data_IF_804114562649
#
_entry.id   IF_804114562649
#
_cell.length_a   1.000
_cell.length_b   1.000
_cell.length_c   1.000
_cell.angle_alpha   90.00
_cell.angle_beta   90.00
_cell.angle_gamma   90.00
#
_symmetry.space_group_name_H-M   'P 1'
#
loop_
_entity.id
_entity.type
_entity.pdbx_description
1 polymer ?
#
# COMPACT_ATOMS: atom_id res chain seq x y z
N UNK A 1 -25.16 16.81 -22.27
CA UNK A 1 -23.96 16.58 -22.18
C UNK A 1 -22.89 17.93 -22.27
N UNK A 2 -23.00 19.06 -22.81
CA UNK A 2 -22.26 19.78 -23.54
C UNK A 2 -21.85 20.54 -22.44
N UNK A 3 -22.78 20.62 -21.12
CA UNK A 3 -22.51 21.51 -19.86
C UNK A 3 -21.24 21.24 -19.20
N UNK A 4 -20.73 19.55 -19.46
CA UNK A 4 -20.51 18.56 -18.54
C UNK A 4 -18.86 18.92 -19.15
N UNK A 5 -18.57 18.93 -20.47
CA UNK A 5 -17.36 19.01 -21.12
C UNK A 5 -16.54 20.73 -20.95
N UNK A 6 -17.48 21.52 -20.81
CA UNK A 6 -17.17 22.76 -20.53
C UNK A 6 -16.73 23.01 -19.30
N UNK A 7 -17.30 22.39 -18.35
CA UNK A 7 -17.08 22.46 -17.04
C UNK A 7 -15.60 21.77 -16.88
N UNK A 8 -15.26 20.65 -17.31
CA UNK A 8 -14.15 20.13 -17.12
C UNK A 8 -13.05 20.64 -18.28
N UNK A 9 -13.35 21.05 -18.96
CA UNK A 9 -12.20 21.90 -19.86
C UNK A 9 -12.07 23.16 -19.25
N UNK A 10 -12.77 23.94 -17.97
CA UNK A 10 -12.72 24.85 -17.65
C UNK A 10 -11.49 24.48 -16.18
N UNK A 11 -11.49 23.18 -15.79
CA UNK A 11 -11.60 22.96 -14.33
C UNK A 11 -9.91 22.74 -14.84
N UNK A 12 -9.35 21.91 -15.86
CA UNK A 12 -8.12 21.70 -16.37
C UNK A 12 -7.46 23.04 -16.89
N UNK A 13 -8.31 23.52 -17.88
CA UNK A 13 -7.38 24.88 -18.50
C UNK A 13 -7.20 26.27 -16.87
N UNK A 14 -7.70 25.85 -15.58
CA UNK A 14 -7.38 26.22 -14.28
C UNK A 14 -6.22 25.26 -13.73
N UNK A 15 -6.38 24.47 -13.89
CA UNK A 15 -5.18 24.16 -12.96
C UNK A 15 -3.97 23.57 -13.62
N UNK A 16 -3.70 23.52 -15.35
CA UNK A 16 -2.62 24.00 -15.74
C UNK A 16 -2.05 25.38 -15.95
N UNK A 17 -2.74 26.72 -15.54
CA UNK A 17 -2.47 28.22 -15.37
C UNK A 17 -1.66 28.24 -14.29
N UNK A 18 -2.46 27.21 -13.13
CA UNK A 18 -1.55 27.64 -11.76
C UNK A 18 -0.57 26.85 -11.53
N UNK A 19 0.03 25.65 -12.44
CA UNK A 19 0.86 24.62 -12.23
C UNK A 19 2.15 25.85 -13.00
N UNK A 20 1.92 27.09 -13.57
CA UNK A 20 2.79 27.93 -14.60
C UNK A 20 3.68 29.32 -13.99
N UNK A 21 2.68 29.48 -12.95
CA UNK A 21 2.66 30.76 -12.01
C UNK A 21 3.66 30.34 -10.89
N UNK A 22 3.97 29.31 -10.60
CA UNK A 22 4.69 28.45 -9.31
C UNK A 22 6.32 28.42 -9.79
N UNK A 23 7.06 28.79 -11.03
CA UNK A 23 7.81 28.65 -11.48
C UNK A 23 8.92 29.86 -11.32
N UNK A 24 8.01 31.12 -10.85
CA UNK A 24 8.87 32.73 -10.81
C UNK A 24 8.56 33.18 -9.22
N UNK A 25 9.01 32.29 -7.99
CA UNK A 25 9.10 32.97 -6.59
C UNK A 25 9.89 31.40 -5.91
N UNK A 26 11.28 31.50 -5.89
CA UNK A 26 11.89 31.02 -5.12
C UNK A 26 13.24 30.71 -5.31
N UNK A 27 14.08 31.89 -5.58
CA UNK A 27 16.04 31.42 -5.58
C UNK A 27 16.16 32.72 -4.44
N UNK A 28 15.88 31.98 -3.37
CA UNK A 28 16.91 32.52 -1.88
C UNK A 28 16.17 32.20 -0.95
N UNK A 29 16.14 30.88 -0.55
CA UNK A 29 16.55 30.19 0.91
C UNK A 29 17.59 29.35 1.24
N UNK A 30 18.66 29.55 2.10
CA UNK A 30 19.68 29.35 2.75
C UNK A 30 19.57 27.21 2.54
N UNK A 31 20.79 27.28 2.08
CA UNK A 31 21.06 25.63 2.06
C UNK A 31 21.35 25.80 4.33
N UNK A 32 20.59 25.63 4.25
CA UNK A 32 20.13 25.00 6.07
C UNK A 32 20.01 23.42 5.74
N UNK A 33 21.26 22.29 6.48
CA UNK A 33 21.73 21.31 6.20
C UNK A 33 20.42 20.36 6.78
N UNK A 34 19.30 20.42 6.22
CA UNK A 34 18.54 19.54 6.20
C UNK A 34 18.53 18.30 5.24
N UNK A 35 19.24 17.17 5.44
CA UNK A 35 19.20 15.80 4.65
C UNK A 35 17.96 16.07 3.34
N UNK A 36 18.46 15.92 2.41
CA UNK A 36 17.15 15.76 1.21
C UNK A 36 16.32 15.21 1.70
N UNK A 37 14.94 15.29 0.77
CA UNK A 37 13.91 13.97 1.69
C UNK A 37 14.36 12.54 1.09
N UNK A 38 14.98 12.86 -0.23
CA UNK A 38 15.46 11.13 -0.47
C UNK A 38 16.71 10.74 0.32
N UNK A 39 17.62 11.98 0.87
CA UNK A 39 18.03 11.21 1.99
C UNK A 39 17.45 10.91 3.21
N UNK A 40 16.36 11.43 3.96
CA UNK A 40 15.50 11.02 4.85
C UNK A 40 15.32 10.09 4.45
N UNK A 41 14.65 9.58 3.57
CA UNK A 41 13.87 8.55 2.80
C UNK A 41 14.77 7.27 2.90
N UNK A 42 16.24 7.23 2.68
CA UNK A 42 17.16 6.34 2.43
C UNK A 42 16.83 5.79 1.77
N UNK A 43 17.00 6.08 0.56
CA UNK A 43 16.78 5.13 -0.93
C UNK A 43 17.87 4.22 -1.35
N UNK A 44 19.23 4.55 -0.44
CA UNK A 44 20.15 3.84 -1.25
C UNK A 44 20.71 3.48 -0.06
N UNK A 45 20.20 1.71 -0.20
CA UNK A 45 20.23 0.67 0.88
C UNK A 45 21.60 0.30 1.68
N UNK A 46 21.73 0.07 2.85
CA UNK A 46 22.29 -0.53 3.38
C UNK A 46 22.14 -2.51 3.23
N UNK A 47 23.09 -2.99 2.88
CA UNK A 47 22.50 -4.61 2.79
C UNK A 47 22.17 -5.24 3.69
N UNK A 48 22.19 -4.99 4.98
CA UNK A 48 21.85 -5.77 5.94
C UNK A 48 20.08 -5.27 6.13
N UNK A 49 19.75 -4.59 5.63
CA UNK A 49 17.98 -3.82 6.40
C UNK A 49 17.11 -3.87 4.73
N UNK A 50 15.97 -4.66 4.78
CA UNK A 50 14.73 -4.33 4.33
C UNK A 50 14.37 -3.27 3.52
N UNK A 51 15.12 -2.99 2.53
CA UNK A 51 14.35 -2.11 1.41
C UNK A 51 13.13 -1.50 1.52
N UNK A 52 11.90 -0.52 2.09
CA UNK A 52 10.78 -0.16 2.05
C UNK A 52 10.49 0.15 1.35
N UNK A 53 11.11 0.97 0.38
CA UNK A 53 10.81 1.47 -0.99
C UNK A 53 11.22 0.56 -1.96
N UNK A 54 11.65 -0.59 -2.49
CA UNK A 54 11.82 -1.65 -3.14
C UNK A 54 10.48 -2.81 -3.24
N UNK A 55 10.12 -3.02 -1.68
CA UNK A 55 9.00 -3.74 -1.47
C UNK A 55 7.58 -3.35 -1.79
N UNK A 56 7.54 -1.92 -1.36
CA UNK A 56 6.38 -0.85 -1.81
C UNK A 56 6.34 -1.10 -3.96
N UNK A 57 7.62 -0.55 -4.51
CA UNK A 57 7.66 -0.76 -5.77
C UNK A 57 7.21 -2.20 -6.13
N UNK A 58 7.60 -3.26 -5.47
CA UNK A 58 7.08 -4.73 -5.68
C UNK A 58 5.60 -4.98 -5.58
N UNK A 59 4.84 -4.12 -4.49
CA UNK A 59 3.45 -4.25 -4.45
C UNK A 59 2.83 -3.22 -6.07
N UNK A 60 3.62 -2.02 -6.27
CA UNK A 60 3.37 -1.58 -7.28
C UNK A 60 2.85 -2.45 -8.76
N UNK A 61 3.99 -3.28 -8.66
CA UNK A 61 3.51 -4.04 -9.80
C UNK A 61 2.81 -5.20 -9.87
N UNK A 62 2.32 -5.43 -8.34
CA UNK A 62 1.37 -6.52 -8.10
C UNK A 62 -0.56 -5.84 -8.45
N UNK A 63 -0.40 -4.71 -8.82
CA UNK A 63 -1.75 -3.82 -8.53
C UNK A 63 -2.94 -4.35 -9.78
N UNK A 64 -2.31 -5.09 -10.99
CA UNK A 64 -3.04 -5.48 -11.59
C UNK A 64 -3.74 -7.16 -10.84
N UNK A 65 -2.80 -7.91 -10.43
CA UNK A 65 -3.46 -8.68 -9.28
C UNK A 65 -4.82 -8.57 -8.32
N UNK A 66 -4.40 -7.46 -7.55
CA UNK A 66 -4.84 -6.94 -6.75
C UNK A 66 -6.18 -6.57 -7.17
N UNK A 67 -6.34 -5.55 -8.41
CA UNK A 67 -7.17 -5.09 -8.96
C UNK A 67 -8.60 -6.33 -9.87
N UNK A 68 -7.77 -7.21 -10.15
CA UNK A 68 -8.89 -8.18 -10.83
C UNK A 68 -9.15 -9.32 -9.76
N UNK A 69 -8.56 -9.28 -8.18
CA UNK A 69 -9.19 -9.88 -6.88
C UNK A 69 -10.48 -9.51 -6.67
N UNK A 70 -10.62 -8.56 -6.63
CA UNK A 70 -11.64 -7.56 -6.07
C UNK A 70 -12.60 -7.39 -7.38
N UNK A 71 -12.28 -7.55 -8.64
CA UNK A 71 -13.39 -7.20 -9.39
C UNK A 71 -14.02 -8.40 -9.91
N UNK A 72 -12.95 -9.51 -9.88
CA UNK A 72 -13.57 -11.23 -10.05
C UNK A 72 -14.20 -11.88 -9.08
N UNK A 73 -13.43 -11.49 -8.26
CA UNK A 73 -14.06 -12.39 -6.80
C UNK A 73 -13.00 -13.80 -5.87
N UNK A 74 -12.45 -13.90 -7.66
CA UNK A 74 -11.72 -14.72 -7.91
C UNK A 74 -10.81 -14.58 -8.77
N UNK A 75 -9.59 -14.34 -7.99
CA UNK A 75 -8.02 -14.42 -8.98
C UNK A 75 -6.96 -14.65 -8.03
N UNK A 76 -6.21 -15.47 -7.66
CA UNK A 76 -5.15 -15.80 -6.71
C UNK A 76 -3.81 -14.60 -6.89
N UNK A 77 -3.70 -13.66 -5.65
CA UNK A 77 -2.51 -12.92 -5.54
C UNK A 77 -1.17 -13.58 -5.26
N UNK A 78 -0.35 -14.06 -6.43
CA UNK A 78 0.62 -14.64 -6.52
C UNK A 78 1.42 -14.30 -5.24
N UNK A 79 2.24 -15.53 -4.95
CA UNK A 79 2.90 -15.69 -3.76
C UNK A 79 4.05 -14.61 -3.07
N UNK A 80 4.56 -14.05 -4.56
CA UNK A 80 5.77 -12.26 -4.43
C UNK A 80 4.57 -11.42 -4.40
N UNK A 81 3.24 -11.58 -4.99
CA UNK A 81 2.41 -10.44 -4.29
C UNK A 81 1.78 -10.25 -2.99
N UNK A 82 1.26 -11.32 -2.08
CA UNK A 82 0.99 -11.39 -1.19
C UNK A 82 2.24 -11.15 -0.22
N UNK A 83 3.84 -11.78 -0.65
CA UNK A 83 5.00 -11.50 0.29
C UNK A 83 5.18 -9.86 0.41
N UNK A 84 4.81 -9.24 -0.46
CA UNK A 84 5.14 -7.51 -0.60
C UNK A 84 4.03 -7.00 0.22
N UNK A 85 2.73 -7.28 -0.29
CA UNK A 85 1.53 -6.98 0.90
C UNK A 85 1.85 -7.28 2.47
N UNK A 86 2.55 -8.22 3.04
CA UNK A 86 2.94 -8.62 4.45
C UNK A 86 4.03 -7.45 4.44
N UNK A 87 5.63 -7.65 4.04
CA UNK A 87 6.22 -7.14 4.18
C UNK A 87 5.88 -5.53 4.32
N UNK A 88 4.94 -4.83 3.29
CA UNK A 88 4.53 -2.84 3.30
C UNK A 88 3.66 -2.93 4.36
N UNK A 89 2.97 -4.16 4.55
CA UNK A 89 2.22 -4.02 6.05
C UNK A 89 2.87 -3.87 8.02
N UNK A 90 3.60 -4.66 7.61
CA UNK A 90 4.18 -5.04 9.11
C UNK A 90 5.31 -4.30 8.95
N UNK A 91 6.53 -4.61 8.23
CA UNK A 91 7.51 -4.36 8.24
C UNK A 91 8.18 -2.88 7.98
N UNK A 92 7.41 -2.37 6.86
CA UNK A 92 7.80 -1.02 6.11
C UNK A 92 6.88 -0.04 7.09
N UNK A 93 5.48 -0.28 7.10
CA UNK A 93 4.80 1.00 7.69
C UNK A 93 5.82 1.92 8.48
N UNK A 94 6.11 1.16 10.06
CA UNK A 94 6.85 2.37 10.73
C UNK A 94 8.03 2.78 10.24
N UNK A 95 9.22 2.28 9.50
CA UNK A 95 10.25 2.81 8.94
C UNK A 95 9.85 4.00 7.79
N UNK A 96 8.24 3.72 7.55
CA UNK A 96 8.41 4.64 6.38
C UNK A 96 7.70 6.20 6.93
N UNK A 97 7.08 6.27 8.21
CA UNK A 97 6.46 6.63 8.94
C UNK A 97 7.46 7.82 9.49
N UNK A 98 8.57 6.83 10.35
CA UNK A 98 10.03 7.15 10.46
C UNK A 98 10.99 8.45 9.31
N UNK A 99 10.74 8.34 8.34
CA UNK A 99 10.84 9.20 7.06
C UNK A 99 10.27 10.49 7.20
N UNK A 100 8.67 10.24 7.97
CA UNK A 100 8.24 12.02 8.21
C UNK A 100 8.43 12.40 9.63
N UNK A 101 9.04 11.56 10.03
CA UNK A 101 9.53 11.97 11.79
C UNK A 101 8.83 11.53 12.63
N UNK A 102 8.12 10.21 12.79
CA UNK A 102 7.36 9.70 13.96
C UNK A 102 8.48 8.49 14.09
N UNK A 103 8.80 7.85 15.79
CA UNK A 103 9.00 7.06 16.10
C UNK A 103 8.41 5.70 15.68
N UNK A 104 9.21 4.50 15.79
CA UNK A 104 8.41 3.17 15.96
C UNK A 104 7.48 3.12 16.91
N UNK A 105 7.75 3.79 18.07
CA UNK A 105 6.91 3.26 19.37
C UNK A 105 5.74 4.36 18.97
N UNK A 106 5.85 5.54 18.39
CA UNK A 106 4.48 6.41 18.36
C UNK A 106 3.68 5.52 16.92
N UNK A 107 4.37 5.24 16.15
CA UNK A 107 3.77 4.17 15.32
C UNK A 107 2.87 2.97 15.03
N UNK A 108 3.24 2.47 16.37
CA UNK A 108 2.50 1.16 17.33
C UNK A 108 1.32 1.65 18.02
N UNK A 109 1.57 2.99 18.68
CA UNK A 109 0.44 3.35 19.58
C UNK A 109 -0.61 3.78 18.35
N UNK A 110 -0.43 4.32 17.57
CA UNK A 110 -1.31 5.03 16.37
C UNK A 110 -2.24 3.39 15.86
N UNK A 111 -0.94 2.71 15.60
CA UNK A 111 -1.60 1.27 15.07
C UNK A 111 -2.47 0.59 15.97
N UNK A 112 -2.33 0.85 17.53
CA UNK A 112 -3.13 0.01 18.28
C UNK A 112 -4.32 0.91 18.53
N UNK A 113 -4.24 2.33 18.68
CA UNK A 113 -5.82 2.72 18.37
C UNK A 113 -6.70 2.57 17.18
N UNK A 114 -6.04 2.45 15.75
CA UNK A 114 -6.64 2.16 14.87
C UNK A 114 -7.52 0.66 14.76
N UNK A 115 -6.88 -0.38 15.16
CA UNK A 115 -6.74 -1.47 15.76
C UNK A 115 -8.42 -1.60 16.35
N UNK A 116 -8.38 -0.86 17.65
CA UNK A 116 -9.12 -1.15 18.62
C UNK A 116 -11.09 -0.19 17.79
N UNK A 117 -10.55 0.64 17.17
CA UNK A 117 -11.74 1.59 16.59
C UNK A 117 -12.05 0.49 15.61
N UNK A 118 -11.32 -0.53 14.51
CA UNK A 118 -12.00 -1.35 14.02
C UNK A 118 -12.74 -2.75 14.80
N UNK A 119 -11.99 -3.21 15.98
CA UNK A 119 -12.94 -4.13 16.64
C UNK A 119 -14.09 -3.11 17.19
N UNK A 120 -14.40 -2.25 17.74
CA UNK A 120 -15.64 -1.71 18.17
C UNK A 120 -16.44 -1.41 16.96
N UNK A 121 -15.85 -1.36 15.59
CA UNK A 121 -17.21 -1.76 14.24
C UNK A 121 -17.66 -3.23 14.02
N UNK A 122 -16.38 -4.02 14.00
CA UNK A 122 -16.69 -5.42 14.45
C UNK A 122 -17.99 -5.97 14.91
N UNK A 123 -17.77 -5.42 16.10
CA UNK A 123 -18.61 -5.56 17.32
C UNK A 123 -20.64 -5.15 16.90
N UNK A 124 -20.43 -4.39 16.48
CA UNK A 124 -22.01 -3.77 16.02
C UNK A 124 -22.21 -4.61 14.40
N UNK A 125 -20.97 -5.07 13.49
CA UNK A 125 -21.40 -5.87 12.46
C UNK A 125 -22.21 -7.23 12.30
N UNK A 126 -23.28 -7.21 11.77
CA UNK A 126 -23.77 -8.81 11.59
C UNK A 126 -22.76 -10.14 11.27
N UNK A 127 -23.09 -11.28 12.27
CA UNK A 127 -22.18 -12.09 11.63
C UNK A 127 -22.16 -12.67 10.15
N UNK A 128 -21.02 -12.57 9.78
CA UNK A 128 -20.59 -12.79 8.71
C UNK A 128 -21.36 -14.61 8.01
N UNK A 129 -22.13 -14.37 6.86
CA UNK A 129 -22.55 -15.65 6.94
C UNK A 129 -22.02 -17.07 6.80
N UNK A 130 -21.88 -18.36 6.82
CA UNK A 130 -21.08 -19.21 7.24
C UNK A 130 -20.71 -19.88 6.22
N UNK A 131 -19.59 -19.91 6.06
CA UNK A 131 -18.37 -20.39 5.05
C UNK A 131 -18.78 -21.75 4.46
N UNK A 132 -18.75 -21.95 3.47
CA UNK A 132 -19.13 -22.95 2.14
C UNK A 132 -18.58 -24.25 2.84
N UNK A 133 -18.98 -25.39 3.10
CA UNK A 133 -18.18 -26.64 3.69
C UNK A 133 -17.52 -27.18 2.92
N UNK A 134 -16.06 -27.88 3.43
CA UNK A 134 -15.34 -27.78 2.62
C UNK A 134 -15.30 -29.70 1.84
N UNK A 135 -15.02 -28.83 0.56
CA UNK A 135 -15.42 -29.86 -0.50
C UNK A 135 -13.99 -31.01 -0.06
N UNK A 136 -14.78 -32.45 0.01
CA UNK A 136 -14.40 -33.66 -0.06
C UNK A 136 -14.22 -33.76 -1.08
N UNK A 137 -12.88 -33.63 -1.62
CA UNK A 137 -12.04 -34.13 -2.59
C UNK A 137 -11.74 -35.72 -1.80
N UNK A 138 -12.28 -37.14 -3.06
CA UNK A 138 -11.47 -38.09 -2.64
C UNK A 138 -10.11 -38.71 -2.96
N UNK A 139 -9.37 -38.78 -1.80
CA UNK A 139 -8.30 -39.37 -1.75
C UNK A 139 -7.91 -40.25 -2.62
N UNK A 140 -7.74 -40.49 -3.95
CA UNK A 140 -7.23 -41.93 -4.59
C UNK A 140 -5.75 -41.78 -4.19
N UNK A 141 -5.80 -42.94 -3.31
CA UNK A 141 -5.01 -44.63 -3.34
C UNK A 141 -3.58 -44.26 -4.44
N UNK A 142 -2.41 -43.51 -4.06
CA UNK A 142 -1.15 -43.97 -4.65
C UNK A 142 -0.42 -45.10 -3.76
N UNK A 143 -1.04 -46.47 -4.34
CA UNK A 143 0.01 -47.17 -4.50
C UNK A 143 1.15 -47.34 -4.75
N UNK A 144 2.25 -47.12 -4.54
CA UNK A 144 3.68 -47.63 -5.03
C UNK A 144 3.66 -48.59 -4.02
N UNK A 145 3.81 -49.75 -4.50
CA UNK A 145 4.66 -50.83 -4.44
C UNK A 145 6.23 -51.03 -4.54
N UNK A 146 7.21 -50.89 -3.83
CA UNK A 146 8.23 -51.56 -3.93
C UNK A 146 9.14 -52.41 -3.70
N UNK A 147 9.36 -53.48 -4.74
CA UNK A 147 10.39 -54.98 -4.59
C UNK A 147 11.30 -54.59 -4.49
#
# INVERSE_FOLDING_TARGET
MAHYTNHNVYIVTIILVATTLASNATKSMSESAHPSLATRLKVDGEPESVNCWDSLFQLQACTGEVIMFFLNGETYLGPSCCHAIIIVGHDCWPQMLASLGFSAEETDILQGYCDAEQQHHHHYSPPSPPSPPPSSLPLRHVITNNS
#
